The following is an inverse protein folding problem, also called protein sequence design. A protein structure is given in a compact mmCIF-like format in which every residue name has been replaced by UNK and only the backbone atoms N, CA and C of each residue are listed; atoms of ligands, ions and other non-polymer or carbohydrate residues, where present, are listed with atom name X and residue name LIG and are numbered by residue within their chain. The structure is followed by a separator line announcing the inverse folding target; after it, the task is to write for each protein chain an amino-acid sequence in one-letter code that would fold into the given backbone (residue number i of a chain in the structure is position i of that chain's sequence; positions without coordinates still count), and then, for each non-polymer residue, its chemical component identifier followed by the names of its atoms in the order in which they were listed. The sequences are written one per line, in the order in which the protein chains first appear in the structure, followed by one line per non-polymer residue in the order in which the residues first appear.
data_IF_032604453016
#
_entry.id   IF_032604453016
#
_cell.length_a   1.000
_cell.length_b   1.000
_cell.length_c   1.000
_cell.angle_alpha   90.00
_cell.angle_beta   90.00
_cell.angle_gamma   90.00
#
_symmetry.space_group_name_H-M   'P 1'
#
loop_
_entity.id
_entity.type
_entity.pdbx_description
1 polymer ?
#
# COMPACT_ATOMS: atom_id res chain seq x y z
N UNK A 1 9.48 -33.98 16.86
CA UNK A 1 11.20 -33.40 17.57
C UNK A 1 11.13 -32.24 17.92
N UNK A 2 10.17 -31.08 17.86
CA UNK A 2 10.19 -29.66 18.39
C UNK A 2 9.59 -29.86 19.48
N UNK A 3 8.99 -30.91 20.37
CA UNK A 3 7.82 -30.59 21.60
C UNK A 3 9.05 -31.37 22.62
N UNK A 4 9.92 -32.32 22.09
CA UNK A 4 11.24 -33.32 23.11
C UNK A 4 11.96 -31.89 22.85
N UNK A 5 12.55 -30.42 22.37
CA UNK A 5 13.05 -29.87 22.60
C UNK A 5 12.59 -28.75 23.49
N UNK A 6 11.15 -28.74 23.23
CA UNK A 6 10.57 -27.31 24.44
C UNK A 6 10.63 -28.38 25.84
N UNK A 7 10.88 -29.21 25.83
CA UNK A 7 10.90 -30.60 26.90
C UNK A 7 11.83 -30.14 27.90
N UNK A 8 13.14 -30.21 26.93
CA UNK A 8 14.13 -29.93 27.35
C UNK A 8 14.98 -28.59 27.69
N UNK A 9 14.20 -27.53 26.87
CA UNK A 9 14.24 -26.26 27.58
C UNK A 9 13.36 -25.94 28.44
N UNK A 10 12.24 -26.87 29.16
CA UNK A 10 10.95 -26.25 30.38
C UNK A 10 10.04 -25.67 29.99
N UNK A 11 10.09 -25.42 28.46
CA UNK A 11 8.95 -24.77 27.87
C UNK A 11 7.35 -25.49 28.20
N UNK A 12 6.32 -25.28 28.73
CA UNK A 12 5.55 -26.08 28.95
C UNK A 12 4.52 -26.09 27.49
N UNK A 13 3.75 -27.04 27.20
CA UNK A 13 3.08 -27.95 26.16
C UNK A 13 1.74 -28.65 26.57
N UNK A 14 0.84 -28.30 26.20
CA UNK A 14 -0.51 -28.97 26.71
C UNK A 14 -1.65 -29.99 25.26
N UNK A 15 -1.42 -30.98 25.34
CA UNK A 15 -1.76 -31.70 24.13
C UNK A 15 -3.19 -31.40 23.47
N UNK A 16 -3.78 -30.57 24.52
CA UNK A 16 -5.23 -29.90 24.02
C UNK A 16 -4.79 -29.15 22.86
N UNK A 17 -3.87 -28.12 23.18
CA UNK A 17 -3.35 -27.05 21.96
C UNK A 17 -2.84 -27.17 20.58
N UNK A 18 -2.32 -28.47 20.84
CA UNK A 18 -1.50 -29.40 19.47
C UNK A 18 -2.55 -29.74 18.13
N UNK A 19 -3.04 -28.91 17.62
CA UNK A 19 -4.42 -29.11 16.79
C UNK A 19 -3.70 -29.26 15.40
N UNK A 20 -4.28 -30.17 14.59
CA UNK A 20 -3.01 -30.34 13.04
C UNK A 20 -4.71 -30.54 12.16
N UNK A 21 -4.40 -30.27 10.76
CA UNK A 21 -4.97 -30.38 9.91
C UNK A 21 -4.78 -29.86 9.14
N UNK A 22 -5.81 -29.82 7.55
CA UNK A 22 -5.76 -28.76 6.59
C UNK A 22 -6.52 -27.32 6.90
N UNK A 23 -7.31 -27.28 7.66
CA UNK A 23 -8.02 -25.90 8.02
C UNK A 23 -7.74 -26.10 9.68
N UNK A 24 -7.42 -24.90 9.87
CA UNK A 24 -7.06 -24.46 11.65
C UNK A 24 -7.47 -22.91 12.05
N UNK A 25 -7.48 -22.66 12.85
CA UNK A 25 -7.44 -21.80 13.40
C UNK A 25 -6.24 -21.06 14.03
N UNK A 26 -6.15 -20.40 13.38
CA UNK A 26 -4.21 -19.83 14.06
C UNK A 26 -4.71 -18.07 14.24
N UNK A 27 -3.88 -18.01 15.47
CA UNK A 27 -4.28 -16.33 16.01
C UNK A 27 -5.69 -15.73 16.00
N UNK A 28 -6.57 -16.63 15.58
CA UNK A 28 -8.24 -15.92 15.59
C UNK A 28 -8.21 -15.94 13.98
N UNK A 29 -8.35 -16.37 13.11
CA UNK A 29 -8.12 -16.61 11.82
C UNK A 29 -8.33 -18.07 11.50
N UNK A 30 -9.55 -18.06 10.06
CA UNK A 30 -9.45 -19.37 10.03
C UNK A 30 -8.65 -19.80 8.96
N UNK A 31 -7.65 -20.45 9.12
CA UNK A 31 -6.49 -20.49 7.88
C UNK A 31 -6.87 -22.17 7.19
N UNK A 32 -7.16 -22.19 5.34
CA UNK A 32 -7.58 -23.32 5.10
C UNK A 32 -6.00 -23.29 3.73
N UNK A 33 -5.28 -24.67 4.25
CA UNK A 33 -4.02 -25.16 3.34
C UNK A 33 -4.33 -25.06 1.95
N UNK A 34 -5.28 -25.81 2.01
CA UNK A 34 -5.67 -26.53 0.05
C UNK A 34 -6.09 -25.03 -0.68
N UNK A 35 -6.76 -24.31 0.08
CA UNK A 35 -7.44 -23.01 -0.39
C UNK A 35 -6.02 -21.97 -0.71
N UNK A 36 -4.84 -22.10 0.32
CA UNK A 36 -4.01 -21.59 0.42
C UNK A 36 -4.81 -19.55 1.02
N UNK A 37 -5.74 -19.81 1.82
CA UNK A 37 -6.01 -19.18 2.56
C UNK A 37 -6.06 -18.48 4.07
N UNK A 38 -6.63 -17.21 4.19
CA UNK A 38 -6.62 -16.71 5.98
C UNK A 38 -7.94 -15.85 5.63
N UNK A 39 -8.99 -16.54 6.52
CA UNK A 39 -10.24 -15.65 6.88
C UNK A 39 -10.84 -15.47 8.29
N UNK A 40 -11.17 -13.81 8.13
CA UNK A 40 -12.22 -13.20 8.87
C UNK A 40 -13.06 -13.70 9.52
N UNK A 41 -13.15 -14.52 10.73
CA UNK A 41 -15.15 -14.56 10.93
C UNK A 41 -15.96 -13.63 11.10
N UNK A 42 -16.74 -13.85 10.32
CA UNK A 42 -18.16 -12.94 10.64
C UNK A 42 -18.49 -11.75 11.59
N UNK A 43 -18.39 -12.33 12.20
CA UNK A 43 -18.94 -12.21 13.97
C UNK A 43 -17.89 -10.82 13.75
N UNK A 44 -16.66 -11.38 14.10
CA UNK A 44 -15.44 -10.63 14.59
C UNK A 44 -15.11 -9.41 13.73
N UNK A 45 -15.53 -9.92 12.52
CA UNK A 45 -15.59 -8.68 11.40
C UNK A 45 -16.61 -7.54 11.74
N UNK A 46 -17.90 -8.21 11.78
CA UNK A 46 -18.77 -7.11 12.27
C UNK A 46 -18.58 -6.34 13.65
N UNK A 47 -17.78 -7.20 14.96
CA UNK A 47 -17.79 -6.59 15.75
C UNK A 47 -16.94 -5.28 15.47
N UNK A 48 -15.56 -5.39 14.71
CA UNK A 48 -14.41 -4.00 14.46
C UNK A 48 -14.80 -3.63 13.66
N UNK A 49 -15.70 -3.42 12.89
CA UNK A 49 -16.35 -2.60 12.16
C UNK A 49 -17.05 -1.40 13.16
N UNK A 50 -17.92 -1.70 13.99
CA UNK A 50 -18.60 -1.49 14.68
C UNK A 50 -18.11 -0.41 16.09
N UNK A 51 -16.61 -1.33 16.24
CA UNK A 51 -15.79 -0.68 17.44
C UNK A 51 -15.03 0.72 16.78
N UNK A 52 -14.25 0.40 15.28
CA UNK A 52 -14.17 1.50 14.38
C UNK A 52 -14.82 2.83 14.45
N UNK A 53 -16.25 2.36 13.79
CA UNK A 53 -17.17 3.22 13.72
C UNK A 53 -17.47 4.16 14.62
N UNK A 54 -18.01 3.50 15.90
CA UNK A 54 -17.73 4.08 17.28
C UNK A 54 -16.76 4.49 17.82
N UNK A 55 -15.53 4.42 17.23
CA UNK A 55 -14.37 5.43 18.10
C UNK A 55 -14.57 6.43 16.85
N UNK A 56 -14.45 6.35 15.42
CA UNK A 56 -14.43 7.50 14.95
C UNK A 56 -15.87 8.01 14.98
N UNK A 57 -17.01 8.02 15.69
CA UNK A 57 -17.88 9.31 16.44
C UNK A 57 -17.54 9.98 17.73
N UNK A 58 -16.75 9.56 18.11
CA UNK A 58 -16.02 10.05 19.45
C UNK A 58 -15.62 11.73 18.93
N UNK A 59 -15.83 12.67 20.18
CA UNK A 59 -14.62 13.39 19.85
C UNK A 59 -14.00 13.64 20.85
N UNK A 60 -13.86 13.23 21.47
CA UNK A 60 -12.10 13.05 22.04
C UNK A 60 -12.11 11.09 22.71
N UNK A 61 -11.07 10.55 22.67
CA UNK A 61 -10.74 9.33 23.49
C UNK A 61 -9.51 9.45 23.83
N UNK A 62 -9.34 8.96 25.43
CA UNK A 62 -8.08 8.63 26.01
C UNK A 62 -7.21 7.88 24.79
N UNK A 63 -5.57 7.87 25.54
CA UNK A 63 -4.54 7.23 24.32
C UNK A 63 -4.66 5.45 25.18
N UNK A 64 -5.28 5.25 26.05
CA UNK A 64 -5.68 3.33 26.21
C UNK A 64 -6.61 2.96 25.12
N UNK A 65 -7.90 3.87 24.35
CA UNK A 65 -8.79 3.68 23.67
C UNK A 65 -8.13 3.74 22.07
N UNK A 66 -6.96 4.90 21.72
CA UNK A 66 -6.62 4.99 20.62
C UNK A 66 -5.92 3.46 20.44
N UNK A 67 -4.57 2.88 21.83
CA UNK A 67 -4.03 1.89 21.60
C UNK A 67 -4.66 0.74 21.39
N UNK A 68 -5.99 0.80 22.07
CA UNK A 68 -7.11 -0.58 21.81
C UNK A 68 -7.20 -0.62 20.12
N UNK A 69 -7.82 0.34 19.58
CA UNK A 69 -8.28 -0.10 18.06
C UNK A 69 -7.45 0.27 17.37
N UNK A 70 -6.38 0.66 17.10
CA UNK A 70 -5.03 0.61 16.68
C UNK A 70 -4.43 -1.01 16.71
N UNK A 71 -4.60 -1.36 17.96
CA UNK A 71 -3.59 -3.39 18.42
C UNK A 71 -4.89 -4.06 17.40
N UNK A 72 -6.18 -3.71 17.76
CA UNK A 72 -6.97 -4.77 17.22
C UNK A 72 -7.07 -4.42 15.31
N UNK A 73 -6.55 -2.92 15.14
CA UNK A 73 -6.75 -2.76 13.68
C UNK A 73 -5.76 -3.66 13.04
N UNK A 74 -4.13 -3.51 13.62
CA UNK A 74 -3.17 -4.21 13.12
C UNK A 74 -2.84 -5.55 13.92
N UNK A 75 -4.06 -5.99 14.24
CA UNK A 75 -4.21 -7.78 14.53
C UNK A 75 -5.20 -8.04 12.98
N UNK A 76 -5.96 -7.38 12.74
CA UNK A 76 -7.00 -7.42 11.06
C UNK A 76 -5.89 -7.32 9.98
N UNK A 77 -4.92 -6.33 10.00
CA UNK A 77 -3.59 -6.38 8.70
C UNK A 77 -3.33 -7.55 8.40
N UNK A 78 -3.22 -8.61 8.99
CA UNK A 78 -2.70 -9.75 9.25
C UNK A 78 -3.47 -10.71 7.39
N UNK A 79 -4.67 -10.23 7.62
CA UNK A 79 -5.63 -10.05 6.57
C UNK A 79 -5.84 -9.44 5.69
N UNK A 80 -5.59 -8.11 6.05
CA UNK A 80 -6.09 -7.18 5.21
C UNK A 80 -5.04 -6.29 5.32
N UNK A 81 -3.74 -6.22 4.20
CA UNK A 81 -2.41 -5.99 5.11
C UNK A 81 -2.66 -4.27 4.07
N UNK A 82 -3.46 -3.99 2.92
CA UNK A 82 -3.48 -3.23 2.11
C UNK A 82 -3.92 -2.14 3.15
N UNK A 83 -4.56 -2.21 4.46
CA UNK A 83 -5.87 -1.42 5.12
C UNK A 83 -4.98 -0.99 5.85
N UNK A 84 -3.50 -0.84 6.05
CA UNK A 84 -2.94 -0.21 6.92
C UNK A 84 -2.78 1.68 6.95
N UNK A 85 -3.13 2.19 5.58
CA UNK A 85 -2.85 3.31 5.34
C UNK A 85 -3.93 4.42 7.02
N UNK A 86 -5.39 3.28 6.90
CA UNK A 86 -6.66 3.91 7.89
C UNK A 86 -5.89 4.18 9.30
N UNK A 87 -4.76 3.51 9.57
CA UNK A 87 -4.22 4.11 10.94
C UNK A 87 -2.95 5.06 10.69
N UNK A 88 -2.79 5.60 9.58
CA UNK A 88 -1.82 6.84 9.85
C UNK A 88 -1.85 8.01 10.61
N UNK A 89 -3.00 8.36 10.61
CA UNK A 89 -3.64 9.84 11.12
C UNK A 89 -3.49 9.45 12.52
N UNK A 90 -4.08 8.11 13.46
CA UNK A 90 -4.09 7.55 14.68
C UNK A 90 -2.91 7.45 15.24
N UNK A 91 -1.96 6.97 14.42
CA UNK A 91 -0.73 6.61 15.12
C UNK A 91 0.24 8.02 14.84
N UNK A 92 0.36 8.89 14.18
CA UNK A 92 0.86 10.20 14.11
C UNK A 92 0.20 10.92 15.64
N UNK A 93 -1.11 10.99 16.12
CA UNK A 93 -1.72 11.87 17.02
C UNK A 93 -1.19 10.74 18.04
N UNK A 94 -0.92 9.65 18.12
CA UNK A 94 -0.34 8.79 19.46
C UNK A 94 1.16 9.16 19.84
N UNK A 95 1.77 9.66 18.82
CA UNK A 95 3.08 9.91 18.66
C UNK A 95 3.44 10.87 19.70
N UNK A 96 4.75 10.46 20.73
CA UNK A 96 5.14 10.82 22.18
C UNK A 96 4.54 11.16 23.42
N UNK A 97 3.25 10.36 23.00
CA UNK A 97 2.10 10.05 24.45
C UNK A 97 2.63 9.43 25.15
N UNK A 98 2.31 9.05 26.46
CA UNK A 98 2.82 7.95 27.33
C UNK A 98 1.78 8.04 28.41
N UNK A 99 0.72 8.77 28.81
CA UNK A 99 -0.38 8.49 30.01
C UNK A 99 -1.56 8.26 29.22
N UNK A 100 -1.62 6.92 29.87
CA UNK A 100 -3.16 6.14 28.87
C UNK A 100 -4.46 7.06 28.82
N UNK A 101 -4.16 7.78 30.26
CA UNK A 101 -5.60 8.80 30.29
C UNK A 101 -5.86 9.90 29.72
N UNK A 102 -4.71 10.48 29.22
CA UNK A 102 -4.56 11.87 28.27
C UNK A 102 -5.52 11.75 27.45
N UNK A 103 -6.58 12.43 27.08
CA UNK A 103 -7.93 12.60 25.93
C UNK A 103 -6.55 13.21 25.31
N UNK A 104 -7.46 12.92 23.91
CA UNK A 104 -7.32 13.44 22.23
C UNK A 104 -8.25 13.11 21.65
N UNK A 105 -7.93 14.51 21.41
CA UNK A 105 -9.50 14.98 20.13
C UNK A 105 -9.01 14.36 18.77
N UNK A 106 -9.78 13.87 18.38
CA UNK A 106 -10.11 13.38 16.77
C UNK A 106 -10.25 14.09 15.93
N UNK A 107 -9.89 14.40 14.68
CA UNK A 107 -9.81 15.52 13.56
C UNK A 107 -10.56 14.84 12.32
N UNK A 108 -11.10 15.35 11.65
CA UNK A 108 -12.07 15.25 10.52
C UNK A 108 -10.76 14.50 9.85
N UNK A 109 -10.05 14.34 9.52
CA UNK A 109 -8.84 13.66 8.51
C UNK A 109 -8.96 12.37 8.96
N UNK A 110 -8.86 11.99 10.55
CA UNK A 110 -8.45 10.67 11.30
C UNK A 110 -9.68 9.92 11.15
N UNK A 111 -11.09 10.50 11.22
CA UNK A 111 -12.43 10.10 11.24
C UNK A 111 -12.74 9.48 10.21
N UNK A 112 -12.23 10.76 9.06
CA UNK A 112 -12.38 10.02 7.27
C UNK A 112 -11.38 8.41 6.64
N UNK A 113 -10.36 8.72 7.53
CA UNK A 113 -9.18 7.71 7.06
C UNK A 113 -9.82 6.05 8.27
N UNK A 114 -10.96 6.74 9.56
CA UNK A 114 -11.07 5.30 9.68
C UNK A 114 -12.60 5.21 9.36
N UNK A 115 -12.88 5.96 9.10
CA UNK A 115 -14.49 5.29 7.93
C UNK A 115 -13.95 4.91 6.82
N UNK A 116 -13.03 5.16 6.15
CA UNK A 116 -12.32 4.77 4.68
C UNK A 116 -11.96 3.33 5.16
N UNK A 117 -11.37 3.21 6.42
CA UNK A 117 -10.89 1.52 6.75
C UNK A 117 -12.43 0.41 7.06
N UNK A 118 -13.00 1.26 7.73
CA UNK A 118 -14.27 0.24 8.11
C UNK A 118 -15.11 -0.16 6.94
N UNK A 119 -15.65 1.22 5.85
CA UNK A 119 -15.85 0.97 4.23
C UNK A 119 -15.30 -0.51 3.57
N UNK A 120 -14.24 -0.28 3.63
CA UNK A 120 -13.01 -1.47 2.64
C UNK A 120 -13.38 -2.85 3.62
N UNK A 121 -13.35 -2.75 5.15
CA UNK A 121 -13.59 -3.73 5.56
C UNK A 121 -14.95 -4.90 5.68
N UNK A 122 -16.19 -3.46 5.19
CA UNK A 122 -17.04 -4.10 4.96
C UNK A 122 -17.93 -4.42 3.78
N UNK A 123 -16.71 -4.08 2.81
CA UNK A 123 -17.23 -3.88 1.56
C UNK A 123 -16.36 -5.62 0.78
N UNK A 124 -15.13 -5.80 1.55
CA UNK A 124 -14.68 -7.29 1.46
C UNK A 124 -14.78 -8.80 1.60
N UNK A 125 -14.87 -9.46 0.98
CA UNK A 125 -15.23 -10.95 1.64
C UNK A 125 -14.62 -11.07 3.00
N UNK A 126 -13.68 -10.99 3.53
CA UNK A 126 -13.28 -11.52 4.61
C UNK A 126 -11.71 -12.35 4.58
N UNK A 127 -11.24 -12.89 2.81
CA UNK A 127 -10.56 -13.56 2.87
C UNK A 127 -9.14 -12.96 2.16
N UNK A 128 -7.84 -13.22 3.02
CA UNK A 128 -6.96 -13.21 2.24
C UNK A 128 -5.97 -14.48 1.59
N UNK A 129 -5.89 -14.15 0.16
CA UNK A 129 -5.27 -15.20 -0.19
C UNK A 129 -3.91 -15.23 -0.52
N UNK A 130 -3.11 -16.22 0.27
CA UNK A 130 -1.37 -16.47 -0.03
C UNK A 130 -0.47 -16.32 -0.74
N UNK A 131 -1.44 -16.64 -2.60
CA UNK A 131 -0.76 -16.67 -3.58
C UNK A 131 -0.61 -14.89 -4.04
N UNK A 132 -1.53 -14.26 -3.65
CA UNK A 132 -1.47 -12.94 -4.21
C UNK A 132 -0.20 -11.90 -3.68
N UNK A 133 0.26 -12.30 -2.51
CA UNK A 133 1.24 -12.07 -2.33
C UNK A 133 2.67 -12.47 -2.29
N UNK A 134 2.87 -14.24 -2.37
CA UNK A 134 3.94 -15.24 -3.26
C UNK A 134 4.18 -15.35 -4.35
N UNK A 135 4.62 -14.26 -5.09
CA UNK A 135 5.09 -14.30 -6.49
C UNK A 135 6.37 -13.78 -7.03
N UNK A 136 6.84 -13.86 -7.87
CA UNK A 136 8.35 -13.49 -8.34
C UNK A 136 8.12 -12.25 -8.96
N UNK A 137 8.47 -11.02 -8.43
CA UNK A 137 8.33 -9.95 -8.77
C UNK A 137 9.04 -9.63 -10.53
N UNK A 138 10.01 -10.15 -10.91
CA UNK A 138 10.50 -10.35 -11.76
C UNK A 138 10.18 -11.19 -13.41
N UNK A 139 9.87 -12.68 -13.13
CA UNK A 139 9.54 -13.45 -13.37
C UNK A 139 7.96 -13.47 -13.45
N UNK A 140 6.63 -13.68 -12.56
CA UNK A 140 5.52 -13.47 -12.50
C UNK A 140 5.01 -12.53 -13.23
N UNK A 141 5.67 -11.23 -13.18
CA UNK A 141 4.70 -9.97 -13.34
C UNK A 141 4.21 -10.17 -14.89
N UNK A 142 2.55 -9.92 -14.71
CA UNK A 142 2.04 -9.64 -15.94
C UNK A 142 2.74 -8.16 -16.95
N UNK A 143 2.82 -7.19 -15.79
CA UNK A 143 3.46 -5.62 -16.50
C UNK A 143 4.44 -5.83 -15.86
N UNK A 144 5.87 -5.22 -16.42
CA UNK A 144 6.52 -4.08 -15.95
C UNK A 144 6.24 -2.56 -16.02
N UNK A 145 6.39 -2.00 -15.66
CA UNK A 145 6.80 -0.14 -15.67
C UNK A 145 7.97 -0.09 -15.19
N UNK A 146 8.47 0.89 -15.65
CA UNK A 146 9.76 1.92 -15.08
C UNK A 146 9.19 3.22 -14.87
N UNK A 147 9.37 3.62 -13.65
CA UNK A 147 8.77 4.86 -13.18
C UNK A 147 10.02 6.27 -12.54
N UNK A 148 10.13 7.58 -13.19
CA UNK A 148 11.27 8.48 -12.31
C UNK A 148 10.53 9.34 -12.07
N UNK A 149 11.21 10.26 -11.99
CA UNK A 149 9.92 12.14 -11.12
C UNK A 149 11.07 13.08 -11.53
N UNK A 150 11.30 14.13 -11.71
CA UNK A 150 12.09 15.26 -11.71
C UNK A 150 11.16 16.12 -10.84
N UNK A 151 12.04 17.56 -10.72
CA UNK A 151 11.23 18.71 -10.07
C UNK A 151 10.56 19.82 -11.40
N UNK A 152 10.29 18.49 -12.63
CA UNK A 152 9.78 19.40 -13.71
C UNK A 152 9.05 18.43 -14.20
N UNK A 153 9.01 17.48 -14.62
CA UNK A 153 7.82 16.37 -14.91
C UNK A 153 8.14 14.77 -14.37
N UNK A 154 7.21 14.14 -14.16
CA UNK A 154 6.90 12.72 -14.22
C UNK A 154 7.14 12.27 -15.16
N UNK A 155 7.43 11.00 -15.20
CA UNK A 155 6.72 9.82 -16.77
C UNK A 155 7.36 8.71 -16.09
N UNK A 156 6.27 7.72 -16.93
CA UNK A 156 6.63 6.10 -16.51
C UNK A 156 6.86 5.43 -17.98
N UNK A 157 7.26 4.41 -18.07
CA UNK A 157 7.49 3.69 -19.54
C UNK A 157 7.35 1.88 -18.76
N UNK A 158 5.93 1.85 -19.66
CA UNK A 158 5.62 0.33 -19.92
C UNK A 158 6.55 -0.29 -21.15
N UNK A 159 7.68 -1.51 -20.56
CA UNK A 159 7.90 -2.27 -21.39
C UNK A 159 7.40 -3.06 -22.33
N UNK A 160 6.13 -3.67 -21.83
CA UNK A 160 5.55 -4.49 -22.90
C UNK A 160 5.17 -4.24 -23.72
N UNK A 161 4.95 -2.69 -24.15
CA UNK A 161 3.63 -1.97 -24.84
C UNK A 161 5.04 -1.22 -25.55
N UNK A 162 6.08 -0.95 -24.98
CA UNK A 162 6.85 -0.04 -25.48
C UNK A 162 5.86 1.97 -25.37
N UNK A 163 5.72 2.14 -24.60
CA UNK A 163 4.83 3.18 -24.44
C UNK A 163 5.23 3.62 -23.37
N UNK A 164 5.90 5.47 -23.50
CA UNK A 164 6.32 5.99 -22.71
C UNK A 164 4.97 7.25 -22.22
N UNK A 165 5.09 7.95 -20.98
CA UNK A 165 3.89 8.51 -20.28
C UNK A 165 4.74 9.41 -19.44
N UNK A 166 4.29 10.57 -20.20
CA UNK A 166 5.23 12.01 -19.34
C UNK A 166 3.96 13.36 -18.75
N UNK A 167 4.05 13.42 -17.71
CA UNK A 167 3.56 14.81 -17.30
C UNK A 167 4.41 15.64 -16.36
N UNK A 168 3.40 17.14 -16.64
CA UNK A 168 4.21 18.20 -16.20
C UNK A 168 3.84 17.86 -14.43
N UNK A 169 4.88 18.46 -13.58
CA UNK A 169 4.46 18.36 -11.96
C UNK A 169 3.57 18.99 -11.74
N UNK A 170 2.84 18.36 -10.68
CA UNK A 170 2.02 20.06 -10.52
C UNK A 170 3.08 20.80 -9.43
N UNK A 171 2.42 22.17 -9.41
CA UNK A 171 2.66 23.38 -8.46
C UNK A 171 2.46 22.86 -7.18
N UNK A 172 3.48 21.59 -6.73
CA UNK A 172 3.21 22.05 -4.98
C UNK A 172 4.09 23.11 -4.04
N UNK A 173 3.39 22.91 -3.23
CA UNK A 173 4.02 24.12 -1.75
C UNK A 173 5.54 23.47 -1.80
N UNK A 174 5.99 24.66 -1.65
CA UNK A 174 8.50 24.36 -1.25
C UNK A 174 8.54 23.63 -0.31
N UNK A 175 9.02 22.42 -0.25
CA UNK A 175 9.28 21.61 0.72
C UNK A 175 10.77 20.52 0.34
N UNK A 176 11.31 19.71 1.35
CA UNK A 176 12.69 19.05 0.69
C UNK A 176 12.49 17.79 0.31
N UNK A 177 11.12 17.36 0.32
CA UNK A 177 10.50 15.76 0.30
C UNK A 177 9.46 16.03 -1.42
N UNK A 178 9.64 17.28 -2.48
CA UNK A 178 8.55 17.33 -3.37
C UNK A 178 9.00 16.35 -4.84
N UNK A 179 10.68 15.83 -4.27
CA UNK A 179 10.90 14.62 -5.35
C UNK A 179 10.18 13.41 -4.75
N UNK A 180 10.01 13.07 -3.92
CA UNK A 180 9.48 11.93 -3.44
C UNK A 180 8.07 12.02 -3.48
N UNK A 181 7.33 12.92 -3.43
CA UNK A 181 5.74 13.14 -3.94
C UNK A 181 5.59 12.83 -5.04
N UNK A 182 6.25 13.84 -5.50
CA UNK A 182 6.38 13.13 -7.18
C UNK A 182 6.13 11.58 -8.03
N UNK A 183 7.74 11.25 -7.11
CA UNK A 183 7.71 9.89 -7.49
C UNK A 183 6.51 8.80 -6.62
N UNK A 184 5.58 9.29 -5.85
CA UNK A 184 4.82 8.46 -5.22
C UNK A 184 3.54 8.97 -6.57
N UNK A 185 3.58 9.53 -6.81
CA UNK A 185 1.99 10.81 -7.59
C UNK A 185 2.05 9.37 -8.91
N UNK A 186 3.35 9.69 -9.15
CA UNK A 186 3.96 8.84 -10.62
C UNK A 186 3.49 7.05 -10.73
N UNK A 187 3.90 6.75 -9.43
CA UNK A 187 3.64 5.47 -9.18
C UNK A 187 2.00 4.94 -9.05
N UNK A 188 1.29 6.12 -8.44
CA UNK A 188 -0.28 5.98 -8.33
C UNK A 188 -0.96 6.30 -9.60
N UNK A 189 -0.74 7.09 -10.55
CA UNK A 189 -1.33 7.36 -11.46
C UNK A 189 -0.76 6.22 -12.78
N UNK A 190 0.03 5.87 -12.46
CA UNK A 190 0.38 4.43 -13.28
C UNK A 190 -0.35 3.42 -13.35
N UNK A 191 -0.40 3.44 -11.74
CA UNK A 191 -2.09 2.13 -11.54
C UNK A 191 -3.13 2.50 -11.74
N UNK A 192 -4.03 3.90 -11.49
CA UNK A 192 -5.15 4.43 -12.52
C UNK A 192 -4.79 4.30 -14.12
N UNK A 193 -4.06 4.36 -14.48
CA UNK A 193 -3.70 4.12 -16.03
C UNK A 193 -3.96 2.51 -16.43
N UNK A 194 -3.35 1.70 -15.52
CA UNK A 194 -3.19 0.33 -15.89
C UNK A 194 -4.37 -0.28 -15.97
N UNK A 195 -5.64 0.32 -14.73
CA UNK A 195 -6.56 -0.12 -14.68
C UNK A 195 -7.38 0.46 -15.74
N UNK A 196 -7.39 1.79 -16.64
CA UNK A 196 -8.03 2.13 -17.32
C UNK A 196 -8.07 1.64 -18.71
N UNK A 197 -7.19 1.48 -18.79
CA UNK A 197 -6.40 0.95 -20.32
C UNK A 197 -6.24 -0.28 -20.80
N UNK A 198 -5.62 -1.01 -19.90
CA UNK A 198 -5.53 -2.31 -19.90
C UNK A 198 -6.72 -3.51 -20.19
N UNK A 199 -6.21 -5.20 -20.03
CA UNK A 199 -7.18 -5.52 -19.98
C UNK A 199 -7.34 -6.52 -18.42
N UNK A 200 -8.11 -6.80 -17.90
CA UNK A 200 -8.07 -7.26 -16.43
C UNK A 200 -6.75 -8.43 -16.17
N UNK A 201 -6.53 -9.60 -17.26
CA UNK A 201 -5.48 -10.45 -17.22
C UNK A 201 -4.02 -9.98 -17.07
N UNK A 202 -4.13 -8.46 -17.96
CA UNK A 202 -3.01 -7.80 -17.76
C UNK A 202 -2.19 -7.02 -16.37
N UNK A 203 -3.31 -6.71 -15.59
CA UNK A 203 -3.10 -6.16 -14.63
C UNK A 203 -2.79 -6.74 -13.44
N UNK A 204 -3.27 -8.32 -13.14
CA UNK A 204 -3.21 -8.73 -11.87
C UNK A 204 -1.55 -8.53 -11.50
N UNK A 205 -0.80 -8.97 -11.62
CA UNK A 205 0.97 -9.00 -10.92
C UNK A 205 1.46 -7.66 -11.95
N UNK A 206 1.54 -6.21 -10.92
CA UNK A 206 1.97 -5.25 -11.50
C UNK A 206 3.44 -5.01 -11.11
N UNK A 207 4.52 -5.21 -11.71
CA UNK A 207 5.89 -4.54 -10.98
C UNK A 207 6.25 -2.99 -11.18
N UNK A 208 6.54 -2.41 -10.69
CA UNK A 208 7.41 -1.04 -10.78
C UNK A 208 8.77 -0.92 -10.09
N UNK A 209 9.41 -0.82 -11.18
CA UNK A 209 10.56 -0.08 -11.18
C UNK A 209 10.72 1.08 -10.82
N UNK A 210 11.91 1.41 -10.04
CA UNK A 210 12.13 3.09 -9.68
C UNK A 210 13.36 3.13 -9.14
N UNK A 211 13.67 4.00 -9.98
CA UNK A 211 15.27 4.53 -9.71
C UNK A 211 15.57 5.39 -8.65
N UNK A 212 16.55 5.84 -7.67
CA UNK A 212 17.39 6.52 -6.90
C UNK A 212 18.55 7.02 -6.84
N UNK A 213 18.94 8.01 -6.48
CA UNK A 213 20.28 8.54 -6.03
C UNK A 213 19.80 8.81 -4.68
N UNK A 214 20.42 8.25 -3.87
CA UNK A 214 20.30 8.93 -2.22
C UNK A 214 19.05 8.96 -1.21
N UNK A 215 17.75 8.63 -2.34
CA UNK A 215 16.74 8.86 -1.47
C UNK A 215 16.04 7.21 -1.53
N UNK A 216 16.84 6.57 -1.48
CA UNK A 216 15.85 4.91 -2.11
C UNK A 216 15.02 4.31 -0.56
N UNK A 217 15.02 5.23 0.44
CA UNK A 217 14.53 4.66 1.58
C UNK A 217 12.65 5.36 1.77
N UNK A 218 12.42 5.78 0.53
CA UNK A 218 10.92 6.54 0.96
C UNK A 218 9.59 5.84 -0.15
N UNK A 219 9.87 5.81 -1.27
CA UNK A 219 8.76 5.24 -2.42
C UNK A 219 8.62 3.85 -2.08
N UNK A 220 9.87 3.12 -2.33
CA UNK A 220 9.55 1.34 -2.13
C UNK A 220 9.34 1.43 -0.72
N UNK A 221 9.52 1.81 0.24
CA UNK A 221 8.96 1.55 1.67
C UNK A 221 7.43 1.89 1.72
N UNK A 222 7.18 3.18 1.44
CA UNK A 222 5.41 3.41 1.84
C UNK A 222 4.97 2.09 0.75
N UNK A 223 5.08 1.84 -0.67
CA UNK A 223 4.35 0.76 -0.90
C UNK A 223 4.44 -0.68 -0.42
N UNK A 224 5.40 -0.94 0.37
CA UNK A 224 6.30 -2.06 0.77
C UNK A 224 5.46 -2.28 1.89
N UNK A 225 5.88 -1.48 2.74
CA UNK A 225 5.39 -1.35 4.42
C UNK A 225 3.93 -0.78 4.29
N UNK A 226 3.03 -0.38 3.28
CA UNK A 226 1.71 0.36 3.67
C UNK A 226 1.42 1.71 4.73
N UNK A 227 2.93 1.85 5.17
CA UNK A 227 2.60 3.26 6.08
C UNK A 227 3.44 4.41 5.34
N UNK A 228 2.91 5.75 5.01
CA UNK A 228 3.02 6.99 4.79
C UNK A 228 3.10 7.96 5.82
N UNK A 229 3.42 9.05 5.96
CA UNK A 229 3.40 10.19 6.47
C UNK A 229 2.48 10.85 6.22
N UNK A 230 1.68 11.87 6.90
CA UNK A 230 0.46 12.69 6.58
C UNK A 230 0.33 13.14 5.27
N UNK A 231 0.96 13.38 4.58
CA UNK A 231 1.20 14.08 3.22
C UNK A 231 1.22 13.06 2.34
N UNK A 232 1.81 11.90 2.64
CA UNK A 232 1.46 10.60 1.41
C UNK A 232 0.69 9.61 1.38
N UNK A 233 -0.13 10.01 2.91
CA UNK A 233 -1.26 8.93 2.80
C UNK A 233 -2.58 9.00 1.79
N UNK A 234 -2.96 10.31 1.25
CA UNK A 234 -3.51 10.30 0.33
C UNK A 234 -3.93 9.92 -1.07
N UNK A 235 -2.07 9.75 -1.31
CA UNK A 235 -1.40 9.09 -2.65
C UNK A 235 -1.72 7.66 -2.48
N UNK A 236 -1.00 7.22 -1.10
CA UNK A 236 -0.90 5.83 -1.20
C UNK A 236 -2.87 5.42 -0.78
N UNK A 237 -3.56 5.95 -0.57
CA UNK A 237 -4.65 5.57 -0.24
C UNK A 237 -5.72 5.73 -1.46
N UNK A 238 -5.41 6.48 -2.53
CA UNK A 238 -5.92 6.54 -3.81
C UNK A 238 -5.54 4.92 -4.65
N UNK A 239 -4.08 5.14 -4.40
CA UNK A 239 -3.37 3.99 -5.26
C UNK A 239 -4.12 2.83 -4.68
N UNK A 240 -4.24 3.05 -3.58
CA UNK A 240 -5.26 1.11 -2.78
C UNK A 240 -6.02 0.90 -3.25
N UNK A 241 -7.33 1.94 -2.73
CA UNK A 241 -8.40 1.72 -3.19
C UNK A 241 -8.86 1.10 -4.96
N UNK A 242 -7.59 1.81 -5.76
CA UNK A 242 -7.71 1.13 -7.16
C UNK A 242 -7.02 -0.81 -6.53
N UNK A 243 -6.31 -0.71 -6.27
CA UNK A 243 -5.33 -2.31 -6.13
C UNK A 243 -6.80 -3.10 -5.11
N UNK A 244 -7.58 -2.76 -4.81
CA UNK A 244 -8.47 -3.29 -3.91
C UNK A 244 -9.49 -3.65 -4.88
N UNK A 245 -10.19 -2.58 -5.63
CA UNK A 245 -11.08 -2.78 -6.80
C UNK A 245 -10.94 -3.58 -7.58
N UNK A 246 -10.10 -3.78 -8.33
CA UNK A 246 -9.36 -4.38 -9.56
C UNK A 246 -8.18 -5.67 -9.32
N UNK A 247 -8.24 -5.99 -7.73
CA UNK A 247 -7.60 -7.01 -7.23
C UNK A 247 -6.46 -7.11 -7.78
N UNK A 248 -5.31 -5.82 -7.76
CA UNK A 248 -3.34 -5.48 -8.17
C UNK A 248 -3.27 -5.83 -6.99
N UNK A 249 -2.26 -6.99 -7.57
CA UNK A 249 -0.82 -7.76 -6.92
C UNK A 249 0.12 -6.26 -7.61
N UNK A 250 0.63 -5.61 -6.21
CA UNK A 250 2.26 -4.80 -7.07
C UNK A 250 3.23 -4.62 -6.05
N UNK A 251 4.32 -5.28 -6.91
CA UNK A 251 5.36 -4.95 -6.02
C UNK A 251 6.22 -3.56 -6.69
N UNK A 252 6.89 -3.11 -5.52
CA UNK A 252 7.85 -1.59 -6.00
C UNK A 252 9.07 -2.49 -5.37
N UNK A 253 10.21 -1.76 -6.91
CA UNK A 253 11.06 -2.51 -6.74
C UNK A 253 12.18 -0.86 -7.02
N UNK A 254 13.43 -1.36 -6.13
CA UNK A 254 14.25 -0.85 -6.74
C UNK A 254 15.18 -1.19 -7.58
N UNK A 255 15.65 -0.15 -8.76
CA UNK A 255 16.89 -0.62 -9.81
C UNK A 255 17.76 0.63 -9.82
N UNK A 256 19.20 0.34 -10.36
CA UNK A 256 19.80 1.45 -10.06
C UNK A 256 19.79 2.35 -11.23
N UNK A 257 19.75 3.82 -11.35
CA UNK A 257 19.60 4.94 -11.99
C UNK A 257 20.38 4.43 -13.42
N UNK A 258 21.12 3.87 -13.59
CA UNK A 258 21.74 3.45 -14.99
C UNK A 258 20.72 2.44 -15.48
N UNK A 259 20.36 1.92 -14.59
CA UNK A 259 18.72 0.75 -15.64
C UNK A 259 17.77 2.28 -15.71
N UNK A 260 16.99 2.65 -15.71
CA UNK A 260 16.25 3.84 -15.89
C UNK A 260 16.41 4.68 -17.03
N UNK A 261 17.31 4.71 -17.88
CA UNK A 261 17.50 5.89 -18.58
C UNK A 261 16.75 6.50 -19.39
N UNK A 262 15.59 5.31 -20.03
CA UNK A 262 14.51 6.09 -20.41
C UNK A 262 13.86 6.99 -20.13
N UNK A 263 13.32 6.09 -18.79
CA UNK A 263 12.20 7.17 -18.02
C UNK A 263 12.64 8.58 -17.08
N UNK A 264 14.61 8.15 -17.00
CA UNK A 264 14.62 9.63 -16.81
C UNK A 264 14.93 10.32 -17.77
N UNK A 265 14.91 10.04 -19.36
CA UNK A 265 15.23 10.58 -20.48
C UNK A 265 13.43 11.64 -20.74
N UNK A 266 12.12 10.82 -20.20
CA UNK A 266 10.59 11.44 -20.31
C UNK A 266 10.50 12.18 -19.42
N UNK A 267 11.10 12.09 -17.84
CA UNK A 267 10.99 12.74 -16.92
C UNK A 267 11.58 14.43 -17.35
N UNK A 268 12.63 14.13 -17.85
CA UNK A 268 13.55 15.07 -18.15
C UNK A 268 13.35 16.06 -19.40
N UNK A 269 12.16 15.52 -20.22
CA UNK A 269 10.76 15.98 -21.51
C UNK A 269 12.46 15.85 -22.71
N UNK A 270 13.34 15.14 -22.67
CA UNK A 270 14.58 14.53 -23.49
C UNK A 270 13.97 13.60 -24.09
N UNK A 271 12.75 13.53 -25.22
CA UNK A 271 11.86 13.08 -26.01
C UNK A 271 12.96 12.02 -27.02
N UNK A 272 13.77 12.76 -27.90
CA UNK A 272 14.70 12.40 -28.57
C UNK A 272 15.91 11.79 -28.21
N UNK A 273 16.10 11.82 -27.00
CA UNK A 273 16.86 10.60 -26.07
C UNK A 273 16.46 9.13 -25.95
N UNK A 274 14.69 9.33 -25.25
CA UNK A 274 14.12 7.98 -24.80
C UNK A 274 13.80 7.41 -26.02
N UNK A 275 13.51 7.79 -27.50
CA UNK A 275 13.18 7.72 -28.64
C UNK A 275 14.66 6.84 -29.04
N UNK A 276 15.72 7.35 -29.17
CA UNK A 276 17.25 6.68 -29.60
C UNK A 276 17.65 5.09 -28.33
N UNK A 277 16.76 5.26 -27.56
CA UNK A 277 17.14 4.13 -26.30
C UNK A 277 15.98 2.77 -26.89
N UNK A 278 15.37 3.16 -26.87
CA UNK A 278 14.11 2.78 -27.77
C UNK A 278 13.21 3.20 -28.43
N UNK A 279 13.62 2.35 -30.16
CA UNK A 279 13.18 3.06 -31.45
C UNK A 279 11.55 3.34 -31.90
N UNK A 280 11.60 2.35 -30.90
CA UNK A 280 9.83 2.06 -31.20
C UNK A 280 8.68 2.90 -30.03
N UNK A 281 9.70 3.79 -28.97
CA UNK A 281 9.08 4.12 -27.92
C UNK A 281 7.89 5.14 -28.71
N UNK A 282 6.54 4.88 -28.22
CA UNK A 282 5.31 5.75 -28.21
C UNK A 282 5.52 6.36 -27.29
N UNK A 283 5.26 8.08 -27.22
CA UNK A 283 5.66 9.10 -26.07
C UNK A 283 4.10 9.09 -25.89
N UNK A 284 3.22 9.60 -24.91
CA UNK A 284 1.81 10.16 -25.00
C UNK A 284 1.92 10.79 -23.20
N UNK A 285 0.65 11.65 -22.98
CA UNK A 285 0.76 12.54 -21.64
C UNK A 285 -0.23 11.38 -21.19
N UNK A 286 0.00 11.57 -19.75
CA UNK A 286 -1.08 11.73 -18.52
C UNK A 286 -1.51 12.30 -17.63
N UNK A 287 -2.45 12.22 -17.19
CA UNK A 287 -3.00 13.30 -15.96
C UNK A 287 -3.21 12.71 -14.53
N UNK A 288 -2.36 12.85 -13.49
CA UNK A 288 -2.47 12.40 -12.15
C UNK A 288 -3.76 12.25 -11.70
N UNK A 289 -4.45 11.42 -10.67
CA UNK A 289 -5.47 11.38 -10.13
C UNK A 289 -5.89 12.72 -9.59
N UNK A 290 -7.35 13.10 -10.20
CA UNK A 290 -7.62 14.24 -9.61
C UNK A 290 -7.85 14.08 -7.92
N UNK A 291 -8.74 13.14 -7.47
CA UNK A 291 -8.64 12.87 -5.90
C UNK A 291 -7.61 13.17 -5.04
N UNK A 292 -6.11 13.16 -5.67
CA UNK A 292 -5.01 13.37 -4.61
C UNK A 292 -4.70 14.92 -4.78
N UNK A 293 -4.71 15.84 -5.99
CA UNK A 293 -4.43 16.52 -6.49
C UNK A 293 -5.37 17.64 -5.92
N UNK A 294 -6.44 17.56 -5.53
CA UNK A 294 -7.98 18.37 -4.56
C UNK A 294 -6.88 18.14 -3.21
N UNK A 295 -6.48 16.78 -3.00
CA UNK A 295 -6.36 17.26 -1.15
C UNK A 295 -4.65 17.71 -0.87
N UNK A 296 -4.02 18.23 -1.92
CA UNK A 296 -2.68 18.61 -1.76
C UNK A 296 -2.57 20.19 -1.76
N UNK A 297 -4.07 20.79 -1.89
CA UNK A 297 -4.51 22.17 -1.93
C UNK A 297 -5.01 23.00 -0.47
N UNK A 298 -4.99 22.13 0.68
CA UNK A 298 -5.73 22.29 1.70
C UNK A 298 -4.52 21.97 3.24
#
# INVERSE_FOLDING_TARGET
RLLRLWDQLGVLHSKLKQLFGLQLVVIGFDIDSNMMTATMPKDLKAELILTIQHFALSSCCNLQEYQQISGWSNWLFNVFPLLKPGLCNVYAKMQGKTNSFTEIALNKAMKDDLDWLADHIKESDGVCYFDTMDWDPILDATITVLCNACLHAMGFWVLKIACGFVCPTPELLNGDEIIFCFKALCVCAMIHWVVKTLSPELWKCVTIFIDNTNTVTNTVNIFNSLRASLTYNPILKSAINVMINHHINLKVLHIPSSENDVTDALSHSQFLKAQSLVAQLIINLFEPPQDVLEVSKC
#
